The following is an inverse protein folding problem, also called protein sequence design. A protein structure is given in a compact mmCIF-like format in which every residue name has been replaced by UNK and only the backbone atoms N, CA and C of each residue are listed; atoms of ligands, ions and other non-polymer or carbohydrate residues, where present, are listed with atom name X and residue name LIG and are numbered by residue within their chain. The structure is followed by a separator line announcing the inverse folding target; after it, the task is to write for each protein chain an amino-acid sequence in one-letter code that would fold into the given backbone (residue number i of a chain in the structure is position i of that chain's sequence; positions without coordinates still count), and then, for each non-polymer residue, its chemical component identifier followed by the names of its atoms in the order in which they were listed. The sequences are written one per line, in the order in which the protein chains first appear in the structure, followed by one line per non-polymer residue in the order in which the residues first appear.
data_IF_798721343807
#
_entry.id   IF_798721343807
#
_cell.length_a   1.000
_cell.length_b   1.000
_cell.length_c   1.000
_cell.angle_alpha   90.00
_cell.angle_beta   90.00
_cell.angle_gamma   90.00
#
_symmetry.space_group_name_H-M   'P 1'
#
loop_
_entity.id
_entity.type
_entity.pdbx_description
1 polymer ?
#
# COMPACT_ATOMS: atom_id res chain seq x y z
N UNK A 1 6.97 3.87 -1.33
CA UNK A 1 7.89 3.39 -2.21
C UNK A 1 8.38 2.18 -2.28
N UNK A 2 7.77 1.46 -3.18
CA UNK A 2 8.17 0.29 -3.58
C UNK A 2 8.36 -0.14 -4.23
N UNK A 3 8.79 -1.91 -5.03
CA UNK A 3 9.16 -2.36 -6.53
C UNK A 3 7.40 -1.39 -7.30
N UNK A 4 6.55 -1.95 -6.66
CA UNK A 4 4.83 -1.53 -6.93
C UNK A 4 4.24 -0.47 -6.54
N UNK A 5 4.79 0.35 -6.21
CA UNK A 5 3.99 1.67 -5.68
C UNK A 5 4.68 2.81 -6.34
N UNK A 6 4.46 4.03 -6.92
CA UNK A 6 4.96 5.11 -7.08
C UNK A 6 3.51 5.61 -6.80
N UNK A 7 4.11 6.81 -5.99
CA UNK A 7 3.56 7.80 -5.11
C UNK A 7 1.95 8.63 -6.11
N UNK A 8 2.36 9.08 -7.64
CA UNK A 8 1.33 9.23 -8.57
C UNK A 8 1.56 7.99 -9.34
N UNK A 9 0.00 7.43 -10.15
CA UNK A 9 0.25 5.99 -11.12
C UNK A 9 -1.29 6.16 -11.76
N UNK A 10 -1.05 5.57 -12.66
CA UNK A 10 -2.17 5.40 -13.88
C UNK A 10 -3.21 4.40 -14.02
N UNK A 11 -4.61 4.93 -13.41
CA UNK A 11 -5.67 3.48 -13.27
C UNK A 11 -6.03 3.77 -14.36
N UNK A 12 -7.07 2.70 -15.03
CA UNK A 12 -8.73 2.98 -15.66
C UNK A 12 -9.59 2.30 -14.86
N UNK A 13 -10.35 3.68 -14.85
CA UNK A 13 -11.72 3.08 -13.97
C UNK A 13 -12.66 2.64 -15.64
N UNK A 14 -13.69 1.73 -15.11
CA UNK A 14 -14.64 1.28 -16.42
C UNK A 14 -15.95 1.24 -15.81
N UNK A 15 -16.98 2.01 -15.63
CA UNK A 15 -18.83 1.86 -15.30
C UNK A 15 -19.29 1.30 -16.58
N UNK A 16 -19.97 0.00 -16.25
CA UNK A 16 -21.17 -0.52 -16.73
C UNK A 16 -22.16 -0.72 -16.52
N UNK A 17 -23.45 0.10 -16.86
CA UNK A 17 -24.97 0.01 -15.77
C UNK A 17 -25.30 -1.54 -16.83
N UNK A 18 -26.33 -1.59 -16.07
CA UNK A 18 -27.32 -3.08 -16.08
C UNK A 18 -26.40 -4.44 -16.02
N UNK A 19 -24.72 -3.96 -14.99
CA UNK A 19 -24.39 -5.41 -15.40
C UNK A 19 -23.51 -5.05 -14.00
N UNK A 20 -23.32 -6.91 -13.37
CA UNK A 20 -22.71 -7.58 -12.16
C UNK A 20 -21.32 -7.94 -12.81
N UNK A 21 -20.46 -7.81 -10.91
CA UNK A 21 -19.25 -8.23 -11.05
C UNK A 21 -18.97 -9.52 -11.90
N UNK A 22 -19.93 -10.45 -11.93
CA UNK A 22 -19.95 -12.12 -13.09
C UNK A 22 -18.72 -11.39 -14.08
N UNK A 23 -20.48 -10.65 -14.70
CA UNK A 23 -20.12 -9.87 -16.34
C UNK A 23 -18.65 -8.98 -16.32
N UNK A 24 -18.31 -8.24 -15.26
CA UNK A 24 -17.48 -7.56 -15.61
C UNK A 24 -16.00 -8.48 -14.90
N UNK A 25 -15.88 -9.73 -14.76
CA UNK A 25 -14.64 -10.68 -14.76
C UNK A 25 -15.15 -10.91 -16.37
N UNK A 26 -15.78 -11.42 -16.95
CA UNK A 26 -16.09 -11.91 -18.14
C UNK A 26 -15.50 -10.86 -18.91
N UNK A 27 -15.53 -9.88 -18.99
CA UNK A 27 -15.09 -8.26 -20.04
C UNK A 27 -13.77 -8.67 -19.50
N UNK A 28 -13.23 -8.35 -17.92
CA UNK A 28 -11.81 -8.12 -17.86
C UNK A 28 -10.83 -9.27 -18.78
N UNK A 29 -11.30 -10.93 -18.13
CA UNK A 29 -10.77 -11.63 -19.40
C UNK A 29 -10.50 -11.51 -20.27
N UNK A 30 -11.56 -11.17 -21.44
CA UNK A 30 -11.18 -10.68 -22.74
C UNK A 30 -10.40 -9.48 -23.29
N UNK A 31 -10.04 -8.43 -22.16
CA UNK A 31 -9.87 -7.29 -21.96
C UNK A 31 -8.31 -7.58 -21.96
N UNK A 32 -8.18 -8.52 -20.66
CA UNK A 32 -6.64 -8.74 -21.06
C UNK A 32 -5.91 -9.54 -21.86
N UNK A 33 -6.53 -10.39 -22.42
CA UNK A 33 -6.28 -11.41 -23.38
C UNK A 33 -6.26 -10.49 -24.60
N UNK A 34 -7.14 -9.88 -24.71
CA UNK A 34 -6.65 -8.88 -25.93
C UNK A 34 -5.62 -7.49 -25.85
N UNK A 35 -5.50 -7.28 -25.04
CA UNK A 35 -3.81 -6.49 -24.41
C UNK A 35 -2.59 -7.42 -24.70
N UNK A 36 -2.79 -8.91 -23.93
CA UNK A 36 -1.64 -9.28 -24.46
C UNK A 36 -1.28 -9.92 -25.84
N UNK A 37 -2.51 -10.04 -26.72
CA UNK A 37 -2.08 -10.65 -27.67
C UNK A 37 -1.48 -9.65 -28.43
N UNK A 38 -2.42 -8.52 -28.39
CA UNK A 38 -1.73 -6.58 -29.24
C UNK A 38 -0.29 -6.47 -28.83
N UNK A 39 0.14 -6.67 -27.64
CA UNK A 39 1.34 -6.37 -26.82
C UNK A 39 2.22 -7.31 -27.52
N UNK A 40 2.24 -8.35 -27.34
CA UNK A 40 3.30 -9.87 -26.88
C UNK A 40 2.93 -10.71 -28.47
N UNK A 41 1.62 -10.16 -29.15
CA UNK A 41 1.38 -11.53 -30.36
C UNK A 41 0.98 -12.74 -29.84
N UNK A 42 0.79 -13.13 -28.46
CA UNK A 42 -0.10 -14.01 -28.01
C UNK A 42 -0.12 -13.51 -26.79
N UNK A 43 -1.13 -14.26 -25.97
CA UNK A 43 -2.02 -14.51 -24.59
C UNK A 43 -0.95 -14.82 -23.92
N UNK A 44 0.33 -15.18 -23.95
CA UNK A 44 1.46 -15.54 -22.97
C UNK A 44 2.17 -14.66 -22.35
N UNK A 45 2.46 -14.04 -21.67
CA UNK A 45 3.27 -13.04 -21.00
C UNK A 45 4.77 -13.77 -20.17
N UNK A 46 5.89 -13.28 -20.10
CA UNK A 46 6.83 -13.94 -18.64
C UNK A 46 7.21 -12.61 -18.18
N UNK A 47 7.05 -12.76 -16.43
CA UNK A 47 7.35 -11.98 -15.64
C UNK A 47 8.10 -12.47 -14.59
N UNK A 48 9.35 -12.29 -14.58
CA UNK A 48 10.76 -12.64 -13.90
C UNK A 48 10.76 -14.10 -14.39
N UNK A 49 10.94 -14.99 -12.99
CA UNK A 49 10.79 -16.63 -13.79
C UNK A 49 9.66 -16.77 -13.98
N UNK A 50 8.57 -16.40 -14.06
CA UNK A 50 6.90 -16.93 -14.06
C UNK A 50 7.00 -16.58 -15.55
N UNK A 51 6.23 -17.67 -16.16
CA UNK A 51 5.24 -18.18 -17.71
C UNK A 51 3.91 -17.67 -16.90
N UNK A 52 2.96 -16.93 -17.29
CA UNK A 52 1.71 -16.84 -16.99
C UNK A 52 0.88 -16.49 -18.54
N UNK A 53 -0.52 -17.06 -18.75
CA UNK A 53 -1.51 -16.89 -19.37
C UNK A 53 -2.46 -16.10 -19.49
N UNK A 54 -2.87 -15.02 -20.25
CA UNK A 54 -3.89 -14.14 -19.91
C UNK A 54 -5.11 -14.64 -20.61
N UNK A 55 -5.51 -15.74 -21.40
CA UNK A 55 -5.87 -16.38 -21.99
C UNK A 55 -7.34 -17.18 -20.94
N UNK A 56 -8.44 -16.83 -21.67
CA UNK A 56 -9.60 -17.13 -20.46
C UNK A 56 -9.63 -18.77 -19.70
N UNK A 57 -10.55 -19.47 -19.52
CA UNK A 57 -10.87 -19.24 -18.14
C UNK A 57 -9.82 -18.84 -17.30
N UNK A 58 -10.25 -17.67 -16.46
CA UNK A 58 -9.27 -17.93 -14.86
C UNK A 58 -9.85 -18.31 -13.87
N UNK A 59 -8.69 -18.76 -13.02
CA UNK A 59 -9.31 -19.45 -11.66
C UNK A 59 -10.39 -18.56 -10.98
N UNK A 60 -11.26 -19.16 -10.43
CA UNK A 60 -12.55 -18.06 -9.10
C UNK A 60 -11.99 -18.60 -8.23
N UNK A 61 -11.72 -17.88 -6.78
CA UNK A 61 -11.79 -18.63 -5.88
C UNK A 61 -12.29 -17.81 -4.92
N UNK A 62 -12.78 -17.96 -3.36
CA UNK A 62 -13.49 -16.76 -2.37
C UNK A 62 -12.38 -16.78 -1.49
N UNK A 63 -12.59 -15.16 -0.84
CA UNK A 63 -11.66 -14.90 0.28
C UNK A 63 -11.32 -16.16 1.36
N UNK A 64 -12.85 -16.76 1.23
CA UNK A 64 -12.17 -17.72 2.65
C UNK A 64 -12.17 -19.17 2.03
N UNK A 65 -11.84 -18.78 1.14
CA UNK A 65 -11.61 -20.35 0.26
C UNK A 65 -10.24 -20.30 -0.16
N UNK A 66 -9.70 -19.47 -0.50
CA UNK A 66 -8.06 -18.99 -0.38
C UNK A 66 -7.56 -19.58 1.18
N UNK A 67 -7.97 -18.52 1.91
CA UNK A 67 -7.14 -18.49 3.04
C UNK A 67 -7.29 -20.04 4.09
N UNK A 68 -8.51 -20.44 3.60
CA UNK A 68 -8.32 -22.07 3.74
C UNK A 68 -7.74 -23.20 3.42
N UNK A 69 -7.63 -22.99 1.87
CA UNK A 69 -6.43 -23.36 1.35
C UNK A 69 -4.85 -23.34 1.59
N UNK A 70 -4.36 -22.30 1.64
CA UNK A 70 -3.03 -21.83 2.39
C UNK A 70 -2.79 -21.94 3.80
N UNK A 71 -3.70 -21.65 4.49
CA UNK A 71 -3.85 -21.20 5.97
C UNK A 71 -4.25 -22.94 6.72
N UNK A 72 -5.52 -23.71 6.12
CA UNK A 72 -5.89 -24.48 7.00
C UNK A 72 -7.09 -23.76 8.02
N UNK A 73 -7.07 -22.77 8.01
CA UNK A 73 -7.88 -22.01 9.25
C UNK A 73 -9.13 -21.15 8.11
N UNK A 74 -10.19 -21.81 8.48
CA UNK A 74 -11.77 -21.29 8.29
C UNK A 74 -12.08 -20.18 8.75
N UNK A 75 -12.51 -19.15 7.88
CA UNK A 75 -12.74 -18.00 8.69
C UNK A 75 -14.05 -17.74 9.05
N UNK A 76 -14.96 -18.72 8.45
CA UNK A 76 -16.24 -18.58 8.39
C UNK A 76 -16.94 -18.99 9.89
N UNK A 77 -18.19 -18.56 10.15
CA UNK A 77 -18.50 -18.42 11.70
C UNK A 77 -17.48 -17.63 12.90
N UNK A 78 -16.76 -17.17 12.48
CA UNK A 78 -15.52 -16.91 13.51
C UNK A 78 -15.68 -15.50 13.52
N UNK A 79 -15.60 -15.00 15.26
CA UNK A 79 -15.72 -14.18 15.81
C UNK A 79 -14.30 -12.99 15.55
N UNK A 80 -14.05 -11.86 15.64
CA UNK A 80 -12.81 -10.99 15.52
C UNK A 80 -12.29 -11.45 16.46
N UNK A 81 -11.98 -11.97 17.65
CA UNK A 81 -11.06 -12.43 18.53
C UNK A 81 -10.72 -13.72 17.88
N UNK A 82 -11.68 -14.74 17.84
CA UNK A 82 -10.89 -16.36 17.43
C UNK A 82 -9.95 -15.46 15.82
N UNK A 83 -10.15 -15.13 14.79
CA UNK A 83 -9.58 -14.60 13.56
C UNK A 83 -7.76 -13.47 14.00
N UNK A 84 -8.19 -12.81 15.48
CA UNK A 84 -6.93 -12.20 15.52
C UNK A 84 -6.22 -13.42 16.05
N UNK A 85 -6.57 -13.97 17.28
CA UNK A 85 -5.65 -15.30 17.60
C UNK A 85 -5.23 -16.11 16.38
N UNK A 86 -5.92 -16.14 15.25
CA UNK A 86 -5.73 -17.24 13.99
C UNK A 86 -4.17 -16.32 13.38
N UNK A 87 -4.45 -14.98 13.58
CA UNK A 87 -3.77 -14.29 12.73
C UNK A 87 -2.07 -13.82 13.16
N UNK A 88 -2.52 -13.94 15.01
CA UNK A 88 -1.06 -14.38 15.85
C UNK A 88 -0.19 -15.12 15.67
N UNK A 89 -1.19 -16.50 15.54
CA UNK A 89 -0.54 -18.12 15.30
C UNK A 89 0.49 -18.03 14.18
N UNK A 90 -0.21 -17.31 13.31
CA UNK A 90 0.39 -17.47 11.75
C UNK A 90 1.58 -16.07 11.59
N UNK A 91 2.00 -15.41 12.56
CA UNK A 91 3.32 -15.05 12.88
C UNK A 91 2.80 -13.56 12.03
N UNK A 92 1.51 -13.17 12.00
CA UNK A 92 1.21 -12.00 11.27
C UNK A 92 0.76 -10.95 12.08
N UNK A 93 1.44 -9.66 12.02
CA UNK A 93 1.06 -8.44 13.03
C UNK A 93 -0.18 -7.93 12.83
N UNK A 94 -0.52 -7.96 14.13
CA UNK A 94 -2.39 -7.49 14.41
C UNK A 94 -1.96 -6.22 15.73
N UNK A 95 -2.78 -5.35 15.64
CA UNK A 95 -3.22 -4.02 16.49
C UNK A 95 -4.53 -3.87 16.65
N UNK A 96 -5.04 -3.37 17.83
CA UNK A 96 -6.38 -2.95 18.77
C UNK A 96 -6.83 -2.48 17.71
N UNK A 97 -6.70 -1.25 16.61
CA UNK A 97 -7.05 -0.90 15.69
C UNK A 97 -7.95 -1.62 14.87
N UNK A 98 -7.06 -2.89 14.20
CA UNK A 98 -7.96 -3.56 13.61
C UNK A 98 -9.10 -4.56 13.52
N UNK A 99 -10.22 -4.11 12.50
CA UNK A 99 -11.14 -4.53 13.29
C UNK A 99 -11.45 -6.14 12.28
N UNK A 100 -12.44 -6.50 11.85
CA UNK A 100 -12.53 -7.87 11.53
C UNK A 100 -11.88 -8.46 10.05
N UNK A 101 -12.76 -7.43 9.47
CA UNK A 101 -12.17 -7.39 7.98
C UNK A 101 -10.64 -6.87 7.85
N UNK A 102 -10.50 -5.95 8.49
CA UNK A 102 -9.11 -5.68 8.42
C UNK A 102 -7.93 -7.15 8.72
N UNK A 103 -8.37 -7.82 9.50
CA UNK A 103 -7.49 -9.06 10.08
C UNK A 103 -7.89 -9.84 8.99
N UNK A 104 -8.71 -10.20 8.50
CA UNK A 104 -8.84 -11.51 7.11
C UNK A 104 -7.96 -10.61 6.30
N UNK A 105 -7.83 -9.39 5.67
CA UNK A 105 -7.29 -8.84 4.59
C UNK A 105 -5.54 -8.90 4.73
N UNK A 106 -5.27 -8.71 6.50
CA UNK A 106 -3.43 -8.98 6.13
C UNK A 106 -3.61 -10.77 6.38
N UNK A 107 -4.23 -11.53 6.63
CA UNK A 107 -4.46 -12.87 6.66
C UNK A 107 -4.08 -13.45 5.19
N UNK A 108 -4.23 -12.39 4.36
CA UNK A 108 -5.27 -12.92 2.72
C UNK A 108 -3.58 -12.18 2.03
N UNK A 109 -2.87 -11.25 2.62
CA UNK A 109 -1.94 -10.51 1.88
C UNK A 109 -0.71 -10.96 2.31
N UNK A 110 -0.52 -11.74 3.51
CA UNK A 110 0.47 -12.37 3.91
C UNK A 110 0.72 -13.79 3.73
N UNK A 111 -1.02 -14.81 3.89
CA UNK A 111 -0.67 -15.98 3.25
C UNK A 111 -0.69 -16.41 1.70
N UNK A 112 -1.36 -15.84 1.43
CA UNK A 112 -2.38 -15.76 -0.11
C UNK A 112 -1.77 -15.16 -1.29
N UNK A 113 -2.00 -13.86 -1.15
CA UNK A 113 -1.80 -13.38 -1.99
C UNK A 113 -0.64 -13.59 -3.34
N UNK A 114 0.82 -14.05 -2.72
CA UNK A 114 1.72 -14.24 -3.38
C UNK A 114 1.72 -15.45 -3.71
N UNK A 115 1.20 -16.35 -3.64
CA UNK A 115 0.76 -17.65 -4.20
C UNK A 115 0.11 -17.67 -5.78
N UNK A 116 -0.65 -16.26 -5.74
CA UNK A 116 -1.04 -16.55 -7.01
C UNK A 116 -0.63 -16.40 -8.57
N UNK A 117 0.50 -17.21 -9.17
CA UNK A 117 0.90 -16.89 -9.95
C UNK A 117 0.33 -16.77 -11.59
N UNK A 118 -0.54 -17.48 -11.68
CA UNK A 118 -1.71 -17.10 -12.75
C UNK A 118 -2.67 -16.63 -12.61
N UNK A 119 -3.43 -15.67 -13.58
CA UNK A 119 -4.58 -14.87 -13.39
C UNK A 119 -5.56 -15.73 -12.50
N UNK A 120 -5.84 -15.01 -11.43
CA UNK A 120 -6.71 -15.44 -10.15
C UNK A 120 -7.77 -14.29 -9.93
N UNK A 121 -8.86 -14.61 -10.24
CA UNK A 121 -10.33 -13.75 -9.36
C UNK A 121 -10.08 -14.13 -7.77
N UNK A 122 -9.74 -13.36 -6.70
CA UNK A 122 -9.86 -13.49 -5.57
C UNK A 122 -11.54 -12.90 -4.90
N UNK A 123 -12.66 -13.84 -4.94
CA UNK A 123 -13.91 -13.13 -4.73
C UNK A 123 -14.31 -12.94 -3.82
N UNK A 124 -15.58 -12.15 -3.27
CA UNK A 124 -16.69 -12.50 -2.14
C UNK A 124 -15.64 -11.91 -0.88
N UNK A 125 -15.54 -10.50 -0.78
CA UNK A 125 -15.06 -9.82 -0.02
C UNK A 125 -15.88 -9.75 1.10
N UNK A 126 -15.46 -9.45 2.68
CA UNK A 126 -16.39 -8.89 3.65
C UNK A 126 -17.07 -7.91 3.61
N UNK A 127 -17.70 -7.53 3.67
CA UNK A 127 -18.77 -6.76 3.97
C UNK A 127 -18.26 -5.04 4.09
N UNK A 128 -17.40 -5.23 5.74
CA UNK A 128 -16.14 -4.54 6.39
C UNK A 128 -15.80 -3.53 5.78
N UNK A 129 -14.67 -4.38 4.74
CA UNK A 129 -13.78 -3.97 3.94
C UNK A 129 -14.01 -2.95 2.77
N UNK A 130 -15.66 -2.91 2.31
CA UNK A 130 -15.92 -3.17 0.75
C UNK A 130 -17.15 -1.78 1.16
N UNK A 131 -16.98 -0.80 1.44
CA UNK A 131 -17.94 0.28 1.39
C UNK A 131 -18.48 0.78 0.45
N UNK A 132 -18.23 0.41 -0.60
CA UNK A 132 -18.74 0.87 -1.83
C UNK A 132 -19.33 -0.50 -3.07
N UNK A 133 -19.30 -1.75 -2.47
CA UNK A 133 -19.75 -2.84 -2.99
C UNK A 133 -21.08 -3.41 -2.04
N UNK A 134 -21.75 -3.63 -3.24
CA UNK A 134 -23.37 -4.31 -3.35
C UNK A 134 -23.21 -5.66 -2.44
N UNK A 135 -24.02 -5.55 -1.31
CA UNK A 135 -24.05 -6.66 -0.71
C UNK A 135 -24.27 -7.80 -1.51
N UNK A 136 -23.64 -9.42 -1.31
CA UNK A 136 -23.55 -10.52 -1.87
C UNK A 136 -25.08 -11.04 -1.86
N UNK A 137 -25.68 -11.32 -3.33
CA UNK A 137 -26.73 -11.41 -3.24
C UNK A 137 -27.57 -13.02 -2.47
N UNK A 138 -26.74 -13.50 -2.04
CA UNK A 138 -26.75 -15.08 -0.59
C UNK A 138 -26.04 -15.20 0.70
N UNK A 139 -25.56 -14.04 0.42
CA UNK A 139 -24.88 -13.82 1.95
C UNK A 139 -24.55 -12.45 2.12
N UNK A 140 -25.26 -11.75 2.84
CA UNK A 140 -25.33 -10.53 3.23
C UNK A 140 -24.22 -9.90 4.37
N UNK A 141 -23.17 -10.76 4.74
CA UNK A 141 -21.36 -10.57 5.07
C UNK A 141 -21.01 -10.31 3.80
N UNK A 142 -21.31 -10.56 3.05
CA UNK A 142 -20.07 -10.87 1.66
C UNK A 142 -20.71 -9.75 0.95
N UNK A 143 -19.63 -9.62 -0.10
CA UNK A 143 -19.77 -8.43 -1.25
C UNK A 143 -19.74 -8.89 -2.84
N UNK A 144 -20.62 -8.48 -3.58
CA UNK A 144 -20.37 -8.76 -4.67
C UNK A 144 -18.93 -8.01 -5.49
N UNK A 145 -17.55 -8.26 -5.36
CA UNK A 145 -16.45 -7.59 -5.14
C UNK A 145 -15.53 -9.13 -5.61
N UNK A 146 -14.69 -8.60 -6.85
CA UNK A 146 -13.17 -9.21 -6.80
C UNK A 146 -12.13 -8.36 -6.73
N UNK A 147 -11.08 -9.33 -6.87
CA UNK A 147 -9.84 -8.48 -7.52
C UNK A 147 -9.21 -9.66 -8.00
N UNK A 148 -8.25 -8.99 -9.05
CA UNK A 148 -7.63 -10.15 -10.17
C UNK A 148 -6.32 -9.73 -9.74
N UNK A 149 -5.62 -11.05 -9.13
CA UNK A 149 -3.62 -11.39 -8.95
C UNK A 149 -3.27 -11.95 -10.18
N UNK A 150 -2.18 -11.60 -10.27
CA UNK A 150 -1.30 -11.70 -11.31
C UNK A 150 0.20 -11.84 -10.43
N UNK A 151 0.70 -12.86 -10.65
CA UNK A 151 2.41 -13.07 -10.14
C UNK A 151 2.69 -12.57 -8.75
N UNK A 152 1.77 -12.32 -8.10
CA UNK A 152 1.30 -12.49 -6.47
C UNK A 152 0.96 -10.58 -6.06
N UNK A 153 0.55 -10.22 -7.01
CA UNK A 153 -0.04 -9.02 -7.03
C UNK A 153 -1.26 -8.27 -7.97
N UNK A 154 -2.33 -7.74 -7.02
CA UNK A 154 -3.25 -7.28 -7.36
C UNK A 154 -3.21 -6.30 -8.92
N UNK A 155 -3.74 -7.01 -9.84
CA UNK A 155 -3.95 -5.82 -11.08
C UNK A 155 -5.19 -5.00 -11.11
N UNK A 156 -6.42 -5.80 -10.91
CA UNK A 156 -7.66 -5.28 -11.01
C UNK A 156 -8.50 -5.40 -9.72
N UNK A 157 -9.17 -4.00 -9.46
CA UNK A 157 -10.43 -4.34 -8.10
C UNK A 157 -11.71 -4.24 -9.20
N UNK A 158 -12.97 -5.01 -8.75
CA UNK A 158 -14.45 -4.55 -9.70
C UNK A 158 -15.00 -5.48 -8.68
N UNK A 159 -15.97 -4.93 -9.10
CA UNK A 159 -17.64 -5.19 -7.90
C UNK A 159 -19.16 -4.23 -8.80
N UNK A 160 -20.07 -5.20 -8.03
CA UNK A 160 -21.30 -4.56 -8.32
C UNK A 160 -21.44 -3.49 -7.28
N UNK A 161 -21.79 -1.89 -7.82
CA UNK A 161 -21.81 -0.73 -7.59
C UNK A 161 -23.20 -0.66 -6.35
N UNK A 162 -22.45 -0.37 -5.26
CA UNK A 162 -23.75 -0.39 -3.93
C UNK A 162 -24.76 1.19 -4.74
N UNK A 163 -25.49 1.03 -4.80
CA UNK A 163 -26.76 1.49 -5.57
C UNK A 163 -27.83 2.14 -4.45
N UNK A 164 -27.79 1.75 -3.38
CA UNK A 164 -28.83 2.25 -2.21
C UNK A 164 -28.12 3.38 -1.38
N UNK A 165 -28.89 4.74 -1.56
CA UNK A 165 -28.23 5.77 -0.79
C UNK A 165 -28.46 5.62 0.40
N UNK A 166 -29.36 4.76 1.39
CA UNK A 166 -29.33 4.44 2.95
C UNK A 166 -28.33 3.38 2.76
N UNK A 167 -27.90 2.38 2.39
CA UNK A 167 -26.91 1.51 2.97
C UNK A 167 -25.74 2.36 2.42
N UNK A 168 -25.36 3.32 1.86
CA UNK A 168 -24.14 4.12 1.39
C UNK A 168 -24.24 4.88 2.11
N UNK A 169 -24.96 5.35 2.81
CA UNK A 169 -24.71 6.56 4.09
C UNK A 169 -24.42 5.39 5.33
N UNK A 170 -25.18 4.73 5.53
CA UNK A 170 -24.47 4.09 7.07
C UNK A 170 -23.33 3.35 6.59
N UNK A 171 -22.81 2.88 5.34
CA UNK A 171 -21.20 2.90 5.50
C UNK A 171 -20.33 3.81 5.49
N UNK A 172 -20.98 5.29 5.17
CA UNK A 172 -19.77 6.40 4.92
C UNK A 172 -20.06 6.70 6.67
N UNK A 173 -21.11 6.73 7.65
CA UNK A 173 -20.88 6.61 8.85
C UNK A 173 -20.23 5.51 9.71
N UNK A 174 -20.15 4.44 9.08
CA UNK A 174 -19.10 3.39 9.86
C UNK A 174 -17.77 3.29 9.60
N UNK A 175 -17.32 3.85 8.68
CA UNK A 175 -15.84 4.34 7.72
C UNK A 175 -15.65 5.52 8.85
N UNK A 176 -16.44 7.00 9.00
CA UNK A 176 -16.23 7.68 9.70
C UNK A 176 -15.59 7.52 11.04
N UNK A 177 -16.17 6.70 11.51
CA UNK A 177 -16.21 5.82 13.19
C UNK A 177 -15.04 5.10 13.61
N UNK A 178 -14.41 4.34 11.97
CA UNK A 178 -13.05 3.74 11.64
C UNK A 178 -11.80 4.81 12.18
N UNK A 179 -11.86 5.51 11.26
CA UNK A 179 -11.21 6.50 10.98
C UNK A 179 -10.98 7.58 12.37
N UNK A 180 -12.18 7.81 13.11
CA UNK A 180 -11.93 8.18 14.02
C UNK A 180 -11.14 7.26 15.30
N UNK A 181 -11.08 5.97 15.19
CA UNK A 181 -10.64 5.01 16.17
C UNK A 181 -8.87 5.24 15.64
N UNK A 182 -8.88 6.11 14.64
CA UNK A 182 -7.11 5.70 13.68
C UNK A 182 -6.67 4.80 12.66
N UNK A 183 -7.66 4.65 12.03
CA UNK A 183 -7.42 4.07 10.58
C UNK A 183 -7.50 4.74 9.46
N UNK A 184 -6.11 5.07 9.15
CA UNK A 184 -5.82 6.17 8.31
C UNK A 184 -6.20 5.66 6.69
N UNK A 185 -6.56 4.58 6.67
CA UNK A 185 -6.98 4.00 5.23
C UNK A 185 -8.20 4.78 5.24
N UNK A 186 -9.24 4.64 6.64
CA UNK A 186 -10.81 4.80 6.23
C UNK A 186 -11.15 6.50 5.92
N UNK A 187 -12.63 6.50 5.63
CA UNK A 187 -12.96 7.79 4.50
C UNK A 187 -13.41 8.60 5.89
N UNK A 188 -12.54 9.35 6.03
CA UNK A 188 -12.48 10.99 7.12
C UNK A 188 -13.94 11.74 6.78
N UNK A 189 -14.56 11.47 6.01
CA UNK A 189 -15.94 12.48 5.70
C UNK A 189 -16.89 11.69 4.62
N UNK A 190 -18.08 12.29 5.17
CA UNK A 190 -18.88 12.21 4.30
C UNK A 190 -19.44 12.87 3.12
N UNK A 191 -19.08 11.74 1.83
CA UNK A 191 -19.47 12.76 0.75
C UNK A 191 -21.16 13.35 0.34
N UNK A 192 -21.47 14.13 0.92
CA UNK A 192 -23.21 14.70 0.83
C UNK A 192 -23.33 14.74 -0.70
N UNK A 193 -22.93 15.21 -1.22
CA UNK A 193 -23.01 15.44 -3.13
C UNK A 193 -22.63 14.18 -4.01
N UNK A 194 -22.32 12.90 -3.87
CA UNK A 194 -22.50 11.77 -3.57
C UNK A 194 -23.35 11.12 -3.55
N UNK A 195 -24.02 10.92 -1.78
CA UNK A 195 -24.90 10.51 -1.75
C UNK A 195 -26.48 10.99 -2.37
N UNK A 196 -26.60 12.44 -2.47
CA UNK A 196 -27.86 12.67 -3.44
C UNK A 196 -27.92 12.48 -4.53
N UNK A 197 -26.45 12.31 -5.44
CA UNK A 197 -26.22 11.42 -6.89
C UNK A 197 -26.94 10.80 -7.16
N UNK A 198 -26.99 9.18 -5.70
CA UNK A 198 -27.54 8.36 -5.32
C UNK A 198 -28.81 7.91 -5.51
N UNK A 199 -29.84 9.48 -4.32
CA UNK A 199 -30.74 9.41 -4.24
C UNK A 199 -31.57 9.70 -5.35
N UNK A 200 -31.35 10.23 -6.51
CA UNK A 200 -31.77 10.41 -8.17
C UNK A 200 -31.97 8.98 -8.54
N UNK A 201 -31.31 8.01 -8.17
CA UNK A 201 -31.59 7.04 -8.85
C UNK A 201 -30.26 6.08 -9.47
N UNK A 202 -29.37 5.68 -9.10
CA UNK A 202 -28.20 5.24 -9.93
C UNK A 202 -28.73 3.44 -10.38
N UNK A 203 -28.70 3.16 -11.51
CA UNK A 203 -28.88 1.99 -12.13
C UNK A 203 -27.84 1.07 -11.33
N UNK A 204 -28.49 -0.49 -11.34
CA UNK A 204 -27.30 -1.34 -10.82
C UNK A 204 -26.51 -1.47 -12.05
N UNK A 205 -25.13 -1.24 -11.73
CA UNK A 205 -23.86 -0.88 -12.33
C UNK A 205 -22.77 -1.89 -11.85
N UNK A 206 -21.87 -2.12 -12.68
CA UNK A 206 -20.44 -2.75 -11.79
C UNK A 206 -19.58 -2.18 -12.37
N UNK A 207 -18.88 -1.88 -11.35
CA UNK A 207 -17.44 -0.91 -11.87
C UNK A 207 -15.92 -2.26 -12.20
N UNK A 208 -15.06 -1.55 -12.64
CA UNK A 208 -14.03 -1.79 -12.27
C UNK A 208 -12.59 -0.86 -12.54
N UNK A 209 -11.72 -0.92 -11.53
CA UNK A 209 -10.58 -0.23 -11.90
C UNK A 209 -9.46 -1.07 -12.49
N UNK A 210 -8.56 -0.64 -13.21
CA UNK A 210 -7.41 -1.42 -13.82
C UNK A 210 -5.82 -0.88 -13.22
N UNK A 211 -4.88 -1.58 -12.48
CA UNK A 211 -3.55 -0.94 -12.29
C UNK A 211 -3.03 -0.97 -13.79
N UNK A 212 -2.57 0.83 -14.85
CA UNK A 212 -2.08 0.37 -15.81
C UNK A 212 -0.66 -0.07 -15.43
N UNK A 213 -0.04 0.91 -14.45
CA UNK A 213 1.69 0.58 -14.71
C UNK A 213 2.42 -0.81 -14.28
N UNK A 214 1.10 -1.48 -13.43
CA UNK A 214 1.24 -3.04 -12.74
C UNK A 214 1.16 -4.14 -13.98
N UNK A 215 -0.11 -3.67 -14.81
CA UNK A 215 -0.45 -4.22 -16.23
C UNK A 215 0.49 -4.11 -16.82
N UNK A 216 1.28 -3.31 -17.49
CA UNK A 216 2.01 -2.76 -18.62
C UNK A 216 3.77 -3.62 -18.35
N UNK A 217 4.12 -3.05 -16.72
CA UNK A 217 4.83 -4.38 -16.01
C UNK A 217 4.75 -5.73 -16.33
N UNK A 218 3.95 -6.63 -15.81
CA UNK A 218 3.96 -7.53 -16.33
C UNK A 218 3.23 -8.19 -18.00
N UNK A 219 3.03 -7.44 -18.70
CA UNK A 219 3.17 -7.51 -20.64
C UNK A 219 4.37 -7.26 -21.15
N UNK A 220 5.33 -6.35 -20.14
CA UNK A 220 6.70 -6.29 -20.99
C UNK A 220 7.70 -6.63 -19.95
N UNK A 221 7.87 -7.45 -19.11
CA UNK A 221 8.69 -7.88 -18.39
C UNK A 221 9.30 -7.16 -17.45
N UNK A 222 8.82 -6.44 -16.98
CA UNK A 222 9.63 -5.30 -16.15
C UNK A 222 9.26 -5.67 -14.73
N UNK A 223 9.72 -5.57 -13.80
CA UNK A 223 9.88 -6.71 -11.93
C UNK A 223 9.69 -4.89 -11.27
N UNK A 224 9.69 -3.62 -11.62
CA UNK A 224 10.17 -2.26 -11.47
C UNK A 224 9.34 -1.51 -11.76
N UNK A 225 8.38 -0.63 -11.34
CA UNK A 225 7.15 0.12 -11.68
C UNK A 225 8.06 1.22 -12.05
N UNK A 226 9.36 1.58 -11.76
CA UNK A 226 10.02 2.68 -12.16
C UNK A 226 10.67 2.49 -13.67
N UNK A 227 10.27 0.76 -14.21
CA UNK A 227 10.48 0.98 -15.36
C UNK A 227 9.77 1.19 -16.62
N UNK A 228 9.08 1.16 -16.18
CA UNK A 228 7.46 1.29 -17.03
C UNK A 228 6.80 2.97 -16.97
N UNK A 229 7.58 3.69 -15.74
CA UNK A 229 7.38 5.60 -15.68
C UNK A 229 8.67 6.17 -16.53
N UNK A 230 8.25 7.22 -17.35
CA UNK A 230 9.14 7.79 -17.70
C UNK A 230 10.13 8.83 -16.54
N UNK A 231 9.79 9.26 -15.79
CA UNK A 231 9.81 10.12 -14.65
C UNK A 231 9.28 10.06 -13.07
N UNK A 232 9.76 8.45 -12.68
CA UNK A 232 9.38 8.01 -11.11
C UNK A 232 10.03 8.87 -9.91
N UNK A 233 9.14 8.50 -9.18
CA UNK A 233 9.58 9.41 -7.77
C UNK A 233 10.78 9.30 -7.50
N UNK A 234 11.81 10.05 -7.31
CA UNK A 234 12.97 9.76 -7.10
C UNK A 234 13.32 10.35 -5.24
N UNK A 235 13.53 9.76 -4.47
CA UNK A 235 14.48 10.35 -3.18
C UNK A 235 15.18 11.35 -3.72
N UNK A 236 14.54 12.54 -2.80
CA UNK A 236 15.56 13.97 -2.96
C UNK A 236 17.22 13.46 -2.56
N UNK A 237 17.83 14.18 -3.45
CA UNK A 237 19.37 14.21 -3.15
C UNK A 237 19.85 14.82 -1.88
N UNK A 238 20.39 13.65 -0.89
CA UNK A 238 20.99 14.37 0.11
C UNK A 238 22.35 15.00 -0.37
N UNK A 239 21.91 16.64 -0.02
CA UNK A 239 23.20 17.73 -0.11
C UNK A 239 24.13 16.68 0.81
N UNK A 240 25.35 17.10 -0.06
CA UNK A 240 26.42 16.51 0.66
C UNK A 240 26.74 18.09 1.27
N UNK A 241 26.70 17.99 2.51
CA UNK A 241 26.93 19.58 3.40
C UNK A 241 28.47 19.87 2.93
N UNK A 242 29.13 20.43 2.70
CA UNK A 242 30.38 21.21 2.04
C UNK A 242 30.69 21.71 3.65
N UNK A 243 31.71 20.89 3.97
CA UNK A 243 32.08 21.55 5.24
C UNK A 243 33.34 21.89 5.13
N UNK A 244 33.76 23.78 5.16
CA UNK A 244 35.23 23.74 5.47
C UNK A 244 36.35 23.09 6.37
N UNK A 245 37.19 23.35 6.00
CA UNK A 245 38.47 22.46 6.54
C UNK A 245 38.21 22.68 8.22
N UNK A 246 37.85 23.97 8.81
CA UNK A 246 37.92 23.95 10.45
C UNK A 246 36.27 23.37 10.69
N UNK A 247 35.58 22.81 9.62
CA UNK A 247 34.11 22.03 10.15
C UNK A 247 35.09 20.34 10.25
N UNK A 248 35.48 20.22 9.14
CA UNK A 248 36.00 18.38 8.50
C UNK A 248 36.37 18.20 9.70
N UNK A 249 37.32 19.13 10.60
CA UNK A 249 38.52 18.74 11.73
C UNK A 249 37.58 18.45 12.97
N UNK A 250 36.49 19.44 13.17
CA UNK A 250 35.65 18.96 14.17
C UNK A 250 35.08 17.77 14.11
N UNK A 251 34.33 17.56 12.85
CA UNK A 251 33.60 16.75 12.49
C UNK A 251 34.03 15.06 12.97
N UNK A 252 35.07 15.07 12.03
CA UNK A 252 35.89 14.07 12.26
C UNK A 252 35.98 13.44 13.68
N UNK A 253 36.17 14.33 14.41
CA UNK A 253 36.76 13.98 15.65
C UNK A 253 35.64 13.22 16.48
N UNK A 254 34.53 14.60 16.42
CA UNK A 254 33.06 13.81 17.07
C UNK A 254 32.29 12.41 16.32
N UNK A 255 32.56 12.49 14.85
CA UNK A 255 32.11 11.00 13.73
C UNK A 255 32.64 10.10 15.06
N UNK A 256 33.66 9.95 15.49
CA UNK A 256 34.41 8.86 16.40
C UNK A 256 33.59 8.62 17.72
N UNK A 257 33.71 9.92 18.43
CA UNK A 257 33.53 10.10 19.46
C UNK A 257 31.85 10.02 19.90
N UNK A 258 31.22 10.39 18.93
CA UNK A 258 29.91 10.56 18.97
C UNK A 258 29.49 11.86 20.15
N UNK A 259 30.13 11.98 21.52
CA UNK A 259 29.67 13.42 22.35
C UNK A 259 31.15 13.40 23.04
N UNK A 260 31.76 14.72 22.82
CA UNK A 260 32.82 14.89 23.77
C UNK A 260 32.57 16.38 24.53
N UNK A 261 33.66 16.50 25.56
CA UNK A 261 33.73 17.78 26.27
C UNK A 261 34.44 18.58 25.16
N UNK A 262 33.53 19.94 25.45
CA UNK A 262 33.46 21.13 24.69
C UNK A 262 35.11 21.55 24.38
N UNK A 263 36.33 21.48 25.35
CA UNK A 263 37.29 22.15 26.12
C UNK A 263 38.53 21.27 25.09
N UNK A 264 38.33 19.66 25.39
CA UNK A 264 39.01 18.18 25.24
C UNK A 264 38.79 18.34 23.79
N UNK A 265 37.96 18.46 23.00
CA UNK A 265 37.39 18.87 21.68
C UNK A 265 38.15 19.97 20.88
N UNK A 266 37.96 21.09 21.59
CA UNK A 266 38.82 21.85 21.15
C UNK A 266 40.12 22.15 21.27
N UNK A 267 40.93 21.30 22.09
CA UNK A 267 41.91 21.03 22.18
C UNK A 267 42.37 20.53 20.89
N UNK A 268 42.05 19.04 20.96
CA UNK A 268 41.67 17.93 20.60
C UNK A 268 41.73 18.10 18.49
N UNK A 269 41.29 19.18 18.23
CA UNK A 269 40.47 19.94 16.92
C UNK A 269 42.19 20.52 16.41
N UNK A 270 42.89 21.29 17.32
CA UNK A 270 44.07 21.85 16.55
C UNK A 270 43.74 22.82 16.07
N UNK A 271 42.91 23.51 16.24
CA UNK A 271 42.45 24.53 15.26
C UNK A 271 42.76 26.43 16.52
N UNK A 272 43.02 27.35 15.59
CA UNK A 272 42.92 28.69 15.98
C UNK A 272 41.20 28.87 17.12
N UNK A 273 41.07 29.88 18.23
CA UNK A 273 40.40 30.41 18.68
C UNK A 273 39.17 30.75 17.37
N UNK A 274 39.32 31.25 16.61
CA UNK A 274 38.33 32.30 15.64
C UNK A 274 38.45 30.83 14.35
N UNK A 275 39.05 29.94 14.37
CA UNK A 275 39.05 28.90 13.18
C UNK A 275 37.93 27.85 13.84
N UNK A 276 37.96 27.59 15.21
CA UNK A 276 37.45 26.93 16.02
C UNK A 276 35.38 27.28 16.32
N UNK A 277 36.02 28.87 16.47
CA UNK A 277 34.12 29.29 16.38
C UNK A 277 33.75 29.52 15.32
N UNK A 278 34.28 29.48 14.12
CA UNK A 278 33.55 29.67 12.24
C UNK A 278 33.25 27.71 12.55
N UNK A 279 33.85 26.93 12.68
CA UNK A 279 33.77 25.50 12.67
C UNK A 279 32.51 24.93 13.33
N UNK A 280 32.36 25.28 14.57
CA UNK A 280 31.42 24.45 15.36
C UNK A 280 29.86 25.32 15.11
N UNK A 281 30.29 26.65 14.87
CA UNK A 281 28.76 27.21 14.54
C UNK A 281 28.36 26.96 12.92
N UNK A 282 29.19 26.86 12.36
CA UNK A 282 28.70 26.01 10.67
C UNK A 282 28.50 24.53 10.93
N UNK A 283 29.02 23.98 11.82
CA UNK A 283 28.13 22.19 12.04
C UNK A 283 26.99 22.46 12.76
N UNK A 284 26.30 23.27 13.68
CA UNK A 284 25.99 23.58 14.86
C UNK A 284 24.79 24.01 12.99
N UNK A 285 24.95 25.12 12.70
CA UNK A 285 24.12 25.56 10.98
C UNK A 285 23.68 24.41 10.30
N UNK A 286 24.20 23.36 10.31
CA UNK A 286 24.29 22.33 9.62
C UNK A 286 23.65 21.52 9.81
N UNK A 287 23.14 21.43 11.26
CA UNK A 287 22.64 20.02 11.76
C UNK A 287 23.21 19.63 12.26
N UNK A 288 24.30 19.29 12.08
CA UNK A 288 25.63 17.93 12.48
C UNK A 288 26.10 18.34 13.85
N UNK A 289 26.38 19.17 14.65
CA UNK A 289 26.56 19.10 15.85
C UNK A 289 25.15 20.19 17.23
N UNK A 290 25.27 19.21 18.38
CA UNK A 290 24.69 20.18 19.05
C UNK A 290 25.41 20.47 20.52
N UNK A 291 25.49 21.40 21.31
CA UNK A 291 26.09 21.91 22.41
C UNK A 291 25.38 21.36 23.55
N UNK A 292 25.56 20.80 24.36
CA UNK A 292 24.26 20.52 25.36
C UNK A 292 25.41 21.28 26.95
N UNK A 293 24.97 21.86 27.81
CA UNK A 293 25.18 22.22 29.13
C UNK A 293 24.60 20.91 29.89
N UNK A 294 25.96 20.40 31.03
CA UNK A 294 25.12 19.69 31.88
C UNK A 294 25.22 19.76 33.35
N UNK A 295 25.03 19.36 34.27
CA UNK A 295 26.08 19.51 35.39
C UNK A 295 27.00 19.26 35.57
N UNK A 296 27.48 18.36 34.51
CA UNK A 296 29.18 17.92 34.54
C UNK A 296 29.62 18.72 33.41
N UNK A 297 29.54 19.26 33.01
CA UNK A 297 29.92 20.29 31.83
C UNK A 297 29.49 21.02 30.95
N UNK A 298 30.41 21.38 29.38
CA UNK A 298 29.80 21.56 28.13
C UNK A 298 30.27 20.51 27.28
N UNK A 299 29.11 19.99 26.84
CA UNK A 299 29.57 18.87 25.96
C UNK A 299 28.95 18.96 24.52
N UNK A 300 29.92 18.51 23.09
CA UNK A 300 29.43 18.63 21.67
C UNK A 300 28.85 17.28 21.39
N UNK A 301 27.57 17.06 21.10
CA UNK A 301 27.30 15.53 20.75
C UNK A 301 27.07 15.70 19.14
N UNK A 302 26.68 14.90 18.46
CA UNK A 302 26.39 14.83 16.77
C UNK A 302 25.14 14.58 16.86
N UNK A 303 24.35 15.63 16.20
CA UNK A 303 23.02 15.28 15.61
C UNK A 303 22.55 14.08 14.42
#
# INVERSE_FOLDING_TARGET
MDRTHNPEFTAMEIYVAYKDYNWMMDFCEKLLEHCAIAVNGTSEATFGEHKINFKAPYKRISMRDSILEFTGFDIYDKTEAEIRTAAKDMGIEVDDTMGKGKLIDEIFGEKCEGNYIQPTFITDYPKEMSPLCKEHRENPELTERFELMVCGKEIANAYSELNDPIDQRERFEHQLKLAQKGDDEATEFIDFDFLRALEYGMPPTSGMGIGMDRLIMFLTNNQSIQEVLFFPQMRPEKKKVDLSDNEKAIFEILKKAQRMDLNELKAQSGLSNKGWDKGIKGLSKHGLTKVKKTDEGLFVEMV
#
